data_IF_228060450187
#
_entry.id   IF_228060450187
#
_cell.length_a   1.000
_cell.length_b   1.000
_cell.length_c   1.000
_cell.angle_alpha   90.00
_cell.angle_beta   90.00
_cell.angle_gamma   90.00
#
_symmetry.space_group_name_H-M   'P 1'
#
loop_
_entity.id
_entity.type
_entity.pdbx_description
1 polymer ?
#
# COMPACT_ATOMS: atom_id res chain seq x y z
N UNK A 1 22.38 -7.38 18.14
CA UNK A 1 22.20 -7.16 16.32
C UNK A 1 23.02 -6.31 15.34
N UNK A 2 22.75 -4.88 15.23
CA UNK A 2 23.02 -3.95 14.45
C UNK A 2 24.95 -4.10 14.41
N UNK A 3 25.46 -3.85 15.26
CA UNK A 3 26.57 -4.00 16.35
C UNK A 3 27.77 -5.51 15.93
N UNK A 4 26.78 -6.73 15.45
CA UNK A 4 27.16 -7.89 15.26
C UNK A 4 26.92 -7.76 13.89
N UNK A 5 25.94 -7.41 12.90
CA UNK A 5 25.84 -7.43 11.71
C UNK A 5 27.37 -6.78 11.44
N UNK A 6 27.84 -5.20 11.88
CA UNK A 6 28.84 -5.15 10.98
C UNK A 6 30.12 -5.56 11.56
N UNK A 7 29.86 -6.63 12.42
CA UNK A 7 31.60 -7.38 12.18
C UNK A 7 31.85 -8.58 11.72
N UNK A 8 30.80 -9.22 11.02
CA UNK A 8 30.66 -10.72 9.96
C UNK A 8 30.85 -10.14 8.50
N UNK A 9 32.25 -10.67 8.07
CA UNK A 9 32.71 -10.74 6.24
C UNK A 9 31.25 -11.07 5.37
N UNK A 10 29.94 -11.53 5.91
CA UNK A 10 29.09 -11.99 5.33
C UNK A 10 27.74 -11.52 6.06
N UNK A 11 27.33 -10.23 6.10
CA UNK A 11 26.13 -10.05 7.53
C UNK A 11 24.91 -10.29 6.47
N UNK A 12 23.86 -11.04 7.43
CA UNK A 12 22.65 -11.67 6.97
C UNK A 12 22.14 -10.14 6.69
N UNK A 13 22.14 -9.10 6.98
CA UNK A 13 21.43 -7.77 6.65
C UNK A 13 22.89 -6.63 6.35
N UNK A 14 22.81 -6.31 4.87
CA UNK A 14 23.83 -5.29 4.52
C UNK A 14 23.20 -3.85 5.03
N UNK A 15 23.26 -3.39 5.49
CA UNK A 15 23.20 -1.60 5.84
C UNK A 15 23.40 -1.18 4.85
N UNK A 16 24.32 -1.26 4.13
CA UNK A 16 25.01 -0.70 2.50
C UNK A 16 23.72 -0.47 1.92
N UNK A 17 22.88 -1.72 1.53
CA UNK A 17 21.70 -1.81 0.95
C UNK A 17 20.57 -0.14 1.09
N UNK A 18 20.55 -0.13 2.12
CA UNK A 18 20.05 1.31 2.72
C UNK A 18 20.36 2.34 1.92
N UNK A 19 21.85 2.31 2.06
CA UNK A 19 22.42 3.33 0.87
C UNK A 19 21.96 4.20 -0.29
N UNK A 20 21.43 2.87 -0.79
CA UNK A 20 20.83 2.96 -2.49
C UNK A 20 19.48 3.81 -2.63
N UNK A 21 19.58 4.95 -3.09
CA UNK A 21 17.99 6.20 -2.55
C UNK A 21 16.90 4.80 -3.33
N UNK A 22 17.18 4.48 -4.64
CA UNK A 22 16.18 3.27 -5.37
C UNK A 22 15.65 2.34 -4.40
N UNK A 23 16.47 2.08 -3.67
CA UNK A 23 16.09 0.91 -2.52
C UNK A 23 15.60 1.52 -1.65
N UNK A 24 15.27 2.20 -1.29
CA UNK A 24 14.87 3.33 -0.12
C UNK A 24 13.90 3.69 -0.50
N UNK A 25 13.27 4.29 -1.84
CA UNK A 25 12.08 4.49 -2.47
C UNK A 25 11.45 3.20 -2.32
N UNK A 26 11.50 2.27 -2.89
CA UNK A 26 11.07 0.85 -2.87
C UNK A 26 10.74 0.40 -1.58
N UNK A 27 11.74 0.62 -0.52
CA UNK A 27 10.97 0.16 0.75
C UNK A 27 10.29 1.12 1.21
N UNK A 28 9.76 2.77 1.25
CA UNK A 28 8.89 3.36 1.03
C UNK A 28 7.29 3.39 0.69
N UNK A 29 7.72 2.72 -0.72
CA UNK A 29 6.23 2.11 -1.52
C UNK A 29 5.13 1.51 -0.44
N UNK A 30 5.64 0.45 -0.26
CA UNK A 30 4.45 -0.51 0.85
C UNK A 30 4.25 0.49 2.33
N UNK A 31 5.04 1.14 2.34
CA UNK A 31 4.70 1.70 3.90
C UNK A 31 3.51 3.09 3.06
N UNK A 32 3.42 3.80 2.17
CA UNK A 32 2.85 4.69 1.88
C UNK A 32 1.09 4.04 1.32
N UNK A 33 1.38 2.92 0.36
CA UNK A 33 0.24 2.28 0.01
C UNK A 33 -0.58 1.61 1.21
N UNK A 34 0.20 1.08 2.34
CA UNK A 34 -0.64 0.32 3.53
C UNK A 34 -1.12 1.77 4.44
N UNK A 35 -0.37 3.14 4.43
CA UNK A 35 -1.17 4.05 5.11
C UNK A 35 -2.60 4.69 4.32
N UNK A 36 -2.74 4.20 3.29
CA UNK A 36 -3.94 4.63 1.97
C UNK A 36 -4.78 3.50 2.14
N UNK A 37 -4.46 1.99 1.88
CA UNK A 37 -4.93 1.27 1.96
C UNK A 37 -5.88 0.92 3.44
N UNK A 38 -4.82 0.34 4.05
CA UNK A 38 -4.94 -0.53 5.18
C UNK A 38 -5.95 0.11 5.83
N UNK A 39 -5.90 1.61 6.15
CA UNK A 39 -6.38 2.42 6.78
C UNK A 39 -8.20 2.37 6.19
N UNK A 40 -8.17 2.54 4.95
CA UNK A 40 -9.61 2.89 4.61
C UNK A 40 -9.99 1.41 4.93
N UNK A 41 -9.45 -0.08 5.07
CA UNK A 41 -10.02 -0.90 5.06
C UNK A 41 -10.84 -1.36 6.71
N UNK A 42 -10.03 -0.35 7.67
CA UNK A 42 -10.68 -0.24 9.03
C UNK A 42 -11.98 0.96 8.82
N UNK A 43 -11.49 2.14 8.64
CA UNK A 43 -11.98 3.27 8.98
C UNK A 43 -13.60 3.40 7.98
N UNK A 44 -13.59 2.75 6.96
CA UNK A 44 -15.04 2.72 5.92
C UNK A 44 -16.12 1.77 6.76
N UNK A 45 -15.87 0.47 7.24
CA UNK A 45 -16.43 -0.01 7.70
C UNK A 45 -17.19 0.23 9.32
N UNK A 46 -15.95 1.26 10.36
CA UNK A 46 -16.57 1.62 11.26
C UNK A 46 -17.43 2.81 11.06
N UNK A 47 -17.19 3.64 9.97
CA UNK A 47 -17.90 4.94 9.68
C UNK A 47 -19.08 4.62 9.47
N UNK A 48 -19.47 3.49 8.22
CA UNK A 48 -20.67 2.90 8.28
C UNK A 48 -21.33 2.35 9.09
N UNK A 49 -20.78 1.57 10.09
CA UNK A 49 -21.81 0.72 11.59
C UNK A 49 -21.87 1.42 12.22
N UNK A 50 -20.99 2.54 12.67
CA UNK A 50 -21.12 3.44 14.19
C UNK A 50 -21.46 4.64 13.71
N UNK A 51 -21.25 4.99 12.47
CA UNK A 51 -22.14 6.72 12.09
C UNK A 51 -23.73 6.06 11.49
N UNK A 52 -23.61 5.59 10.76
CA UNK A 52 -24.54 5.28 9.95
C UNK A 52 -25.80 4.21 10.43
N UNK A 53 -25.64 3.77 11.28
CA UNK A 53 -25.95 2.56 11.46
C UNK A 53 -26.36 1.67 10.61
N UNK A 54 -25.52 1.41 9.10
CA UNK A 54 -25.62 0.43 8.10
C UNK A 54 -25.76 -1.00 8.71
N UNK A 55 -26.55 -1.75 8.31
CA UNK A 55 -25.86 -3.70 8.68
C UNK A 55 -25.02 -3.67 7.91
N UNK A 56 -24.05 -4.51 8.64
CA UNK A 56 -22.92 -5.17 7.80
C UNK A 56 -22.93 -5.69 6.42
N UNK A 57 -23.73 -6.46 6.20
CA UNK A 57 -23.88 -6.55 4.93
C UNK A 57 -23.70 -5.08 3.54
N UNK A 58 -24.46 -4.29 3.86
CA UNK A 58 -24.18 -3.07 3.47
C UNK A 58 -22.69 -2.42 3.66
N UNK A 59 -22.30 -2.25 4.44
CA UNK A 59 -20.98 -2.06 4.53
C UNK A 59 -19.77 -2.74 4.10
N UNK A 60 -20.03 -4.03 3.92
CA UNK A 60 -19.05 -5.09 3.11
C UNK A 60 -19.17 -4.68 1.57
N UNK A 61 -20.16 -4.40 0.83
CA UNK A 61 -20.88 -3.99 -0.55
C UNK A 61 -19.74 -2.62 -0.87
N UNK A 62 -19.50 -1.94 0.01
CA UNK A 62 -18.62 -0.18 -0.14
C UNK A 62 -17.47 -0.80 0.14
N UNK A 63 -17.05 -1.94 0.55
CA UNK A 63 -15.50 -2.22 0.76
C UNK A 63 -15.51 -3.24 -0.51
N UNK A 64 -16.09 -4.07 -0.97
CA UNK A 64 -15.90 -4.63 -2.33
C UNK A 64 -15.55 -3.29 -3.33
N UNK A 65 -16.37 -2.50 -3.90
CA UNK A 65 -15.92 -1.38 -4.45
C UNK A 65 -14.13 -1.34 -3.69
N UNK A 66 -13.76 -0.95 -3.26
CA UNK A 66 -12.28 -0.68 -2.74
C UNK A 66 -11.42 -1.86 -2.71
N UNK A 67 -11.81 -3.27 -2.90
CA UNK A 67 -11.24 -4.37 -2.89
C UNK A 67 -11.24 -5.16 -4.41
N UNK A 68 -12.29 -4.77 -5.15
CA UNK A 68 -12.41 -5.30 -6.74
C UNK A 68 -11.12 -5.35 -7.25
N UNK A 69 -11.05 -3.55 -7.56
CA UNK A 69 -9.92 -3.14 -8.45
C UNK A 69 -8.75 -4.03 -8.12
N UNK A 70 -8.42 -4.41 -7.14
CA UNK A 70 -7.19 -5.11 -6.35
C UNK A 70 -7.04 -6.41 -7.15
N UNK A 71 -7.93 -7.33 -7.72
CA UNK A 71 -8.20 -8.62 -8.55
C UNK A 71 -7.76 -7.88 -9.62
N UNK A 72 -8.07 -7.24 -10.54
CA UNK A 72 -7.66 -7.00 -11.90
C UNK A 72 -6.33 -5.95 -12.36
N UNK A 73 -6.13 -4.66 -11.68
CA UNK A 73 -4.95 -3.57 -11.30
C UNK A 73 -3.93 -4.55 -11.37
N UNK A 74 -3.68 -5.19 -10.58
CA UNK A 74 -1.92 -5.94 -10.72
C UNK A 74 -1.24 -6.53 -11.89
N UNK A 75 -1.84 -7.20 -12.60
CA UNK A 75 -2.38 -7.77 -14.02
C UNK A 75 -2.26 -6.30 -15.12
N UNK A 76 -3.04 -5.54 -15.08
CA UNK A 76 -2.71 -3.59 -16.06
C UNK A 76 -1.34 -3.57 -15.43
N UNK A 77 -0.89 -3.49 -13.80
CA UNK A 77 -0.12 -2.72 -13.93
C UNK A 77 1.37 -3.76 -14.28
N UNK A 78 1.32 -5.01 -14.28
CA UNK A 78 2.27 -5.80 -15.41
C UNK A 78 2.20 -5.37 -16.69
N UNK A 79 0.99 -5.19 -16.99
CA UNK A 79 1.39 -4.76 -18.78
C UNK A 79 1.83 -3.60 -19.07
N UNK A 80 1.52 -2.59 -18.19
CA UNK A 80 1.67 -1.24 -18.14
C UNK A 80 3.21 -1.10 -18.13
N UNK A 81 4.19 -1.89 -17.41
CA UNK A 81 5.62 -1.90 -17.08
C UNK A 81 6.25 -2.44 -18.69
N UNK A 82 5.26 -2.88 -19.82
CA UNK A 82 5.84 -3.01 -21.35
C UNK A 82 6.16 -1.90 -21.85
N UNK A 83 5.55 -0.97 -21.72
CA UNK A 83 5.76 0.59 -22.24
C UNK A 83 6.44 1.94 -21.25
N UNK A 84 6.15 1.78 -19.88
CA UNK A 84 6.52 2.49 -18.82
C UNK A 84 7.31 2.13 -17.73
N UNK A 85 8.03 2.72 -17.21
CA UNK A 85 9.12 2.32 -16.33
C UNK A 85 8.37 2.06 -15.11
N UNK A 86 8.55 0.78 -14.46
CA UNK A 86 7.92 0.84 -13.05
C UNK A 86 7.63 1.77 -11.57
N UNK A 87 8.70 2.86 -11.70
CA UNK A 87 8.50 3.64 -10.77
C UNK A 87 7.38 4.53 -11.15
N UNK A 88 7.55 4.97 -12.49
CA UNK A 88 6.34 5.99 -12.71
C UNK A 88 4.94 5.14 -12.97
N UNK A 89 4.55 4.16 -12.87
CA UNK A 89 3.33 2.98 -12.96
C UNK A 89 3.29 3.67 -11.49
N UNK A 90 3.87 3.10 -10.46
CA UNK A 90 3.89 3.32 -9.24
C UNK A 90 3.63 4.90 -8.64
N UNK A 91 4.05 5.59 -9.07
CA UNK A 91 3.62 7.17 -8.72
C UNK A 91 2.38 7.24 -9.26
N UNK A 92 2.05 7.25 -10.24
CA UNK A 92 0.57 7.19 -11.06
C UNK A 92 -0.57 6.78 -9.93
N UNK A 93 -0.37 5.34 -9.52
CA UNK A 93 -0.96 4.47 -8.53
C UNK A 93 -1.12 5.41 -7.61
N UNK A 94 0.07 5.81 -6.76
CA UNK A 94 -0.04 7.06 -5.55
C UNK A 94 -0.97 8.06 -5.81
N UNK A 95 -0.45 8.73 -6.70
CA UNK A 95 -1.44 10.28 -7.10
C UNK A 95 -2.82 9.46 -7.63
N UNK A 96 -3.17 8.53 -8.03
CA UNK A 96 -4.48 8.10 -8.53
C UNK A 96 -5.03 7.85 -6.76
N UNK A 97 -4.58 7.19 -6.06
CA UNK A 97 -5.04 7.21 -3.95
C UNK A 97 -4.93 8.42 -3.25
N UNK A 98 -4.19 9.39 -3.98
CA UNK A 98 -4.28 10.43 -3.23
C UNK A 98 -5.93 11.42 -3.81
N UNK A 99 -6.01 11.38 -5.09
CA UNK A 99 -7.23 11.74 -5.65
C UNK A 99 -8.44 11.29 -5.00
N UNK A 100 -7.90 10.03 -4.61
CA UNK A 100 -9.24 9.11 -4.11
C UNK A 100 -9.86 9.08 -2.66
N UNK A 101 -8.61 9.52 -2.03
CA UNK A 101 -8.83 10.17 -0.95
C UNK A 101 -8.86 11.46 -0.65
N UNK A 102 -8.67 12.31 -1.03
CA UNK A 102 -9.44 13.93 -1.54
C UNK A 102 -10.84 13.93 -1.91
N UNK A 103 -11.53 12.68 -2.73
CA UNK A 103 -13.22 12.94 -3.12
C UNK A 103 -13.29 12.18 -1.97
N UNK A 104 -13.02 11.20 -1.01
CA UNK A 104 -13.61 10.30 0.12
C UNK A 104 -14.06 11.49 1.32
N UNK A 105 -12.81 12.57 1.44
CA UNK A 105 -13.09 12.97 2.43
C UNK A 105 -14.46 13.99 2.17
N UNK A 106 -14.33 14.51 0.80
CA UNK A 106 -15.74 15.35 0.41
C UNK A 106 -16.99 14.84 0.17
N UNK A 107 -16.83 13.30 0.10
CA UNK A 107 -17.84 12.42 -0.08
C UNK A 107 -18.65 12.35 0.73
N UNK A 108 -17.73 11.90 2.28
CA UNK A 108 -17.80 11.97 3.75
C UNK A 108 -18.99 13.09 3.96
N UNK A 109 -18.44 14.23 3.75
CA UNK A 109 -18.84 15.57 3.84
C UNK A 109 -20.28 15.84 3.44
N UNK A 110 -20.37 15.42 1.76
CA UNK A 110 -22.17 15.51 0.66
C UNK A 110 -22.79 14.17 0.82
N UNK A 111 -22.37 13.58 1.16
CA UNK A 111 -23.66 12.31 1.99
C UNK A 111 -23.96 11.78 0.30
N UNK A 112 -23.18 12.05 -0.83
CA UNK A 112 -23.39 11.70 -2.15
C UNK A 112 -22.77 9.92 -2.31
N UNK A 113 -23.11 8.91 -2.38
CA UNK A 113 -23.50 7.66 -2.36
C UNK A 113 -22.65 6.77 -3.80
N UNK A 114 -23.18 8.16 -4.98
CA UNK A 114 -21.91 7.63 -6.48
C UNK A 114 -20.57 8.40 -6.36
N UNK A 115 -20.71 9.72 -5.69
CA UNK A 115 -18.94 9.74 -5.19
C UNK A 115 -18.51 9.34 -4.42
N UNK A 116 -18.78 8.39 -3.07
CA UNK A 116 -18.33 7.61 -2.47
C UNK A 116 -17.60 6.54 -2.81
N UNK A 117 -18.74 5.76 -3.96
CA UNK A 117 -18.57 4.55 -5.01
C UNK A 117 -17.24 4.70 -5.68
N UNK A 118 -17.13 5.88 -6.53
CA UNK A 118 -16.02 6.41 -7.43
C UNK A 118 -14.60 6.69 -6.58
N UNK A 119 -15.05 7.03 -5.40
CA UNK A 119 -13.46 7.35 -4.24
C UNK A 119 -12.70 6.14 -4.14
N UNK A 120 -13.73 5.43 -3.40
CA UNK A 120 -13.19 4.23 -2.96
C UNK A 120 -12.70 3.34 -4.18
N UNK A 121 -13.23 3.11 -5.73
CA UNK A 121 -12.51 2.14 -6.91
C UNK A 121 -11.25 2.92 -7.19
N UNK A 122 -10.90 4.02 -7.07
CA UNK A 122 -9.96 4.77 -7.24
C UNK A 122 -8.78 4.96 -6.19
N UNK A 123 -9.03 4.70 -5.30
CA UNK A 123 -8.12 4.46 -3.99
C UNK A 123 -8.03 3.13 -4.09
N UNK A 124 -8.61 1.96 -4.16
CA UNK A 124 -8.79 0.32 -4.37
C UNK A 124 -7.59 0.51 -5.69
N UNK A 125 -7.75 0.83 -6.69
CA UNK A 125 -7.03 0.92 -8.37
C UNK A 125 -6.05 1.69 -8.17
N UNK A 126 -5.57 2.73 -7.13
CA UNK A 126 -4.64 3.49 -6.88
C UNK A 126 -2.99 2.75 -6.16
N UNK A 127 -3.94 1.70 -5.00
CA UNK A 127 -2.84 1.29 -3.99
C UNK A 127 -2.91 -0.31 -5.07
N UNK A 128 -3.37 -0.64 -5.50
CA UNK A 128 -3.34 -1.75 -6.32
C UNK A 128 -2.06 -1.76 -7.49
N UNK A 129 -2.09 -1.08 -8.22
CA UNK A 129 -1.45 -1.07 -9.45
C UNK A 129 0.29 -0.47 -8.41
N UNK A 130 0.88 -0.05 -7.52
CA UNK A 130 1.93 -0.49 -6.91
C UNK A 130 2.58 -0.99 -6.21
N UNK A 131 1.23 -2.05 -5.67
CA UNK A 131 1.22 -3.75 -4.82
C UNK A 131 1.34 -4.63 -6.00
N UNK A 132 1.28 -4.63 -6.77
CA UNK A 132 1.50 -5.60 -8.04
C UNK A 132 2.81 -5.62 -8.46
N UNK A 133 3.53 -4.25 -8.28
CA UNK A 133 5.31 -4.23 -8.81
C UNK A 133 6.05 -4.16 -7.83
N UNK A 134 5.65 -4.30 -7.06
CA UNK A 134 6.81 -3.44 -5.16
C UNK A 134 7.85 -4.97 -5.34
N UNK A 135 7.09 -6.23 -5.09
CA UNK A 135 8.30 -7.30 -4.73
C UNK A 135 8.78 -7.36 -6.26
N UNK A 136 8.37 -6.98 -7.33
CA UNK A 136 9.18 -7.32 -8.81
C UNK A 136 10.79 -6.59 -8.39
N UNK A 137 10.17 -4.63 -7.76
CA UNK A 137 10.72 -3.59 -8.13
C UNK A 137 11.97 -3.96 -6.57
N UNK A 138 11.13 -4.86 -5.36
CA UNK A 138 12.38 -4.79 -4.67
C UNK A 138 13.41 -5.88 -4.52
N UNK A 139 13.34 -7.20 -5.88
CA UNK A 139 14.14 -8.09 -5.95
C UNK A 139 14.62 -7.09 -7.52
N UNK A 140 14.64 -6.75 -8.20
CA UNK A 140 15.23 -5.96 -9.19
C UNK A 140 16.17 -4.35 -8.71
N UNK A 141 16.15 -4.18 -7.67
CA UNK A 141 16.77 -2.66 -7.15
C UNK A 141 18.38 -3.34 -7.01
N UNK A 142 18.70 -4.58 -6.71
CA UNK A 142 19.50 -4.85 -5.83
C UNK A 142 20.39 -6.34 -6.86
N UNK A 143 21.64 -6.40 -7.03
CA UNK A 143 22.65 -7.00 -7.61
C UNK A 143 21.44 -8.77 -6.94
N UNK A 144 21.83 -9.44 -8.43
CA UNK A 144 20.74 -11.37 -8.41
C UNK A 144 21.70 -11.76 -7.14
N UNK A 145 22.77 -11.92 -6.31
CA UNK A 145 24.08 -12.31 -5.21
C UNK A 145 22.95 -11.87 -3.76
N UNK A 146 22.09 -10.82 -3.50
CA UNK A 146 21.76 -10.35 -2.38
C UNK A 146 19.84 -9.89 -2.78
N UNK A 147 19.36 -10.65 -3.45
CA UNK A 147 17.86 -10.33 -4.03
C UNK A 147 17.02 -11.22 -2.79
N UNK A 148 17.27 -12.19 -2.40
CA UNK A 148 16.75 -13.31 -1.17
C UNK A 148 16.82 -12.03 0.21
N UNK A 149 17.72 -11.31 0.36
CA UNK A 149 18.11 -10.09 1.35
C UNK A 149 17.23 -9.18 1.76
N UNK A 150 17.40 -8.49 0.24
CA UNK A 150 16.11 -7.51 -0.46
C UNK A 150 14.76 -8.07 -0.12
N UNK A 151 14.79 -8.99 -0.35
CA UNK A 151 13.22 -9.83 -0.30
C UNK A 151 12.40 -9.68 1.37
N UNK A 152 13.41 -10.43 1.79
CA UNK A 152 13.13 -10.38 3.06
C UNK A 152 13.08 -9.21 4.04
N UNK A 153 14.16 -8.22 3.95
CA UNK A 153 14.20 -6.48 4.46
C UNK A 153 12.97 -6.45 4.01
N UNK A 154 12.63 -6.45 2.60
CA UNK A 154 11.03 -5.49 1.78
C UNK A 154 10.31 -6.10 2.62
N UNK A 155 9.98 -7.28 2.81
CA UNK A 155 8.76 -7.92 3.48
C UNK A 155 8.98 -7.78 4.86
N UNK A 156 9.58 -7.39 5.69
CA UNK A 156 9.80 -7.26 6.82
C UNK A 156 9.17 -5.67 7.40
N UNK A 157 9.88 -4.66 6.57
CA UNK A 157 9.20 -3.23 6.47
C UNK A 157 7.75 -2.90 5.99
N UNK A 158 7.14 -3.82 5.11
CA UNK A 158 5.58 -4.17 4.74
C UNK A 158 5.31 -4.36 5.79
N UNK A 159 5.28 -5.81 6.63
CA UNK A 159 4.19 -6.50 7.66
C UNK A 159 4.91 -5.30 9.18
N UNK A 160 5.72 -4.38 9.14
CA UNK A 160 5.97 -3.48 10.62
C UNK A 160 5.01 -2.42 10.14
N UNK A 161 4.97 -1.65 8.24
CA UNK A 161 4.15 -1.11 8.43
C UNK A 161 2.81 -1.28 9.07
N UNK A 162 2.22 -2.17 8.13
CA UNK A 162 0.53 -3.03 8.34
C UNK A 162 0.52 -3.39 9.62
N UNK A 163 1.50 -3.26 10.72
CA UNK A 163 1.38 -3.52 12.08
C UNK A 163 1.24 -2.37 12.73
N UNK A 164 1.72 -1.34 12.35
CA UNK A 164 2.00 -0.09 12.73
C UNK A 164 0.44 0.46 12.47
N UNK A 165 -0.35 0.59 11.14
CA UNK A 165 -1.14 1.48 10.79
C UNK A 165 -2.35 0.41 12.03
N UNK A 166 -2.57 -0.84 12.23
CA UNK A 166 -3.59 -1.29 12.74
C UNK A 166 -3.43 -0.94 14.29
N UNK A 167 -2.52 -1.05 14.87
CA UNK A 167 -1.98 -0.57 16.17
C UNK A 167 -2.19 0.74 16.10
N UNK A 168 -2.16 2.29 15.06
CA UNK A 168 -2.62 3.64 15.50
C UNK A 168 -4.94 3.61 15.39
N UNK A 169 -5.19 2.89 14.42
CA UNK A 169 -6.38 2.83 13.73
C UNK A 169 -7.05 2.32 15.33
N UNK A 170 -6.87 1.51 15.89
CA UNK A 170 -7.13 0.39 17.24
C UNK A 170 -6.88 1.54 18.98
N UNK A 171 -5.51 1.96 18.02
CA UNK A 171 -5.53 3.98 19.64
C UNK A 171 -6.78 4.78 19.31
N UNK A 172 -7.04 5.07 18.21
CA UNK A 172 -8.02 5.86 17.83
C UNK A 172 -9.65 5.76 18.41
N UNK A 173 -9.84 4.24 18.50
CA UNK A 173 -11.30 3.55 19.37
C UNK A 173 -11.53 3.97 20.70
N UNK A 174 -10.40 4.02 21.33
CA UNK A 174 -10.56 4.24 23.17
C UNK A 174 -10.39 5.97 23.34
#
# INVERSE_FOLDING_TARGET
>A
FVVRCRRVNNPVLELSLLRHPRFVGVLLLPVATCCCYVVLLIIVPLHFMGGEGMSESQSALYLMALTTPMLVFPSVAALLTRWFSPGQVSTAGLMMASVGLLLLGDAFHSNHLPQLVLALILCGAGAALPWGLMDGLAISAVPVAKAGMAAGLFNTVRVAGEGIEIGRASCRER
#
